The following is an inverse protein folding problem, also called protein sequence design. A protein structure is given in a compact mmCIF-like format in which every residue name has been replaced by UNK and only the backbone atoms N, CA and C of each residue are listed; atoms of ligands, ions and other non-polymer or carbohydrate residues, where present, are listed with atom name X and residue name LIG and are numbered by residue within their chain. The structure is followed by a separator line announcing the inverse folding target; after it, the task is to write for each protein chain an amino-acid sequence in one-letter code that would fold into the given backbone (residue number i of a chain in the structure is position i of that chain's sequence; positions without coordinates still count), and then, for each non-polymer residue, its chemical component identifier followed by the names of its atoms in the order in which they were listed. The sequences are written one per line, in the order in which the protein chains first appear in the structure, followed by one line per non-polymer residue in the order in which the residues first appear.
data_IF_050779129610
#
_entry.id   IF_050779129610
#
_cell.length_a   1.000
_cell.length_b   1.000
_cell.length_c   1.000
_cell.angle_alpha   90.00
_cell.angle_beta   90.00
_cell.angle_gamma   90.00
#
_symmetry.space_group_name_H-M   'P 1'
#
loop_
_entity.id
_entity.type
_entity.pdbx_description
1 polymer ?
#
# COMPACT_ATOMS: atom_id res chain seq x y z
N UNK A 1 -10.05 -13.51 -12.97
CA UNK A 1 -11.16 -14.29 -13.17
C UNK A 1 -12.09 -14.55 -11.76
N UNK A 2 -11.80 -14.18 -10.68
CA UNK A 2 -12.73 -14.29 -9.60
C UNK A 2 -13.42 -13.10 -9.40
N UNK A 3 -13.39 -12.06 -9.90
CA UNK A 3 -14.30 -10.64 -10.00
C UNK A 3 -15.59 -11.18 -9.96
N UNK A 4 -15.95 -12.12 -11.04
CA UNK A 4 -17.08 -12.97 -11.80
C UNK A 4 -17.42 -14.01 -10.66
N UNK A 5 -17.35 -14.37 -9.74
CA UNK A 5 -17.82 -14.97 -8.92
C UNK A 5 -19.12 -14.65 -8.12
N UNK A 6 -20.31 -15.12 -7.60
CA UNK A 6 -21.46 -14.84 -7.11
C UNK A 6 -21.23 -14.31 -5.66
N UNK A 7 -19.86 -14.37 -4.98
CA UNK A 7 -19.37 -13.63 -3.84
C UNK A 7 -18.90 -12.35 -4.16
N UNK A 8 -19.45 -11.31 -4.87
CA UNK A 8 -19.32 -10.01 -4.64
C UNK A 8 -20.49 -9.43 -4.61
N UNK A 9 -21.12 -10.20 -3.48
CA UNK A 9 -22.62 -9.55 -3.16
C UNK A 9 -22.43 -9.39 -1.66
N UNK A 10 -23.42 -8.47 -1.39
CA UNK A 10 -23.54 -7.94 0.29
C UNK A 10 -21.94 -7.48 0.70
N UNK A 11 -21.99 -7.91 1.77
CA UNK A 11 -20.33 -6.93 2.72
C UNK A 11 -19.34 -6.82 1.95
N UNK A 12 -19.07 -7.99 1.08
CA UNK A 12 -17.83 -8.45 0.13
C UNK A 12 -18.36 -7.30 -1.12
N UNK A 13 -19.24 -7.04 -1.66
CA UNK A 13 -18.86 -5.97 -2.66
C UNK A 13 -18.99 -4.63 -2.28
N UNK A 14 -19.42 -4.52 -0.67
CA UNK A 14 -19.21 -2.98 0.18
C UNK A 14 -17.73 -2.77 0.18
N UNK A 15 -16.93 -3.98 0.67
CA UNK A 15 -15.85 -4.12 0.82
C UNK A 15 -14.87 -3.42 -0.13
N UNK A 16 -14.86 -3.99 -1.26
CA UNK A 16 -14.59 -3.84 -2.40
C UNK A 16 -14.54 -2.68 -2.75
N UNK A 17 -16.06 -1.69 -2.92
CA UNK A 17 -16.68 -0.25 -3.16
C UNK A 17 -15.54 0.52 -2.30
N UNK A 18 -15.45 0.14 -1.14
CA UNK A 18 -14.33 0.77 -0.25
C UNK A 18 -13.01 1.07 -0.95
N UNK A 19 -12.85 0.07 -0.80
CA UNK A 19 -11.19 -0.21 -1.84
C UNK A 19 -11.12 0.37 -3.07
N UNK A 20 -11.47 0.20 -4.07
CA UNK A 20 -12.26 0.60 -5.23
C UNK A 20 -12.25 2.16 -5.11
N UNK A 21 -12.79 3.20 -4.11
CA UNK A 21 -13.28 4.46 -3.98
C UNK A 21 -12.38 4.94 -2.86
N UNK A 22 -11.08 4.23 -2.25
CA UNK A 22 -10.07 4.83 -1.69
C UNK A 22 -9.45 6.00 -2.34
N UNK A 23 -8.70 6.43 -1.77
CA UNK A 23 -8.24 7.74 -2.64
C UNK A 23 -6.56 6.66 -2.79
N UNK A 24 -5.75 6.37 -2.10
CA UNK A 24 -4.62 4.90 -1.95
C UNK A 24 -4.87 3.81 -0.81
N UNK A 25 -3.81 3.29 -1.44
CA UNK A 25 -3.99 1.66 -0.24
C UNK A 25 -2.20 1.67 0.14
N UNK A 26 -2.15 2.11 1.90
CA UNK A 26 -1.36 1.77 2.40
C UNK A 26 -1.04 0.51 2.86
N UNK A 27 0.37 0.06 2.76
CA UNK A 27 0.72 -0.98 3.15
C UNK A 27 1.43 -0.67 4.42
N UNK A 28 1.51 -1.40 5.81
CA UNK A 28 2.47 -1.17 7.17
C UNK A 28 2.93 -1.78 7.51
N UNK A 29 3.99 -2.47 7.05
CA UNK A 29 5.08 -3.86 6.79
C UNK A 29 6.39 -3.50 8.27
N UNK A 30 6.12 -4.23 9.08
CA UNK A 30 7.00 -4.73 10.43
C UNK A 30 8.09 -4.88 10.10
N UNK A 31 8.68 -5.25 8.75
CA UNK A 31 9.65 -5.62 7.74
C UNK A 31 10.52 -4.69 7.98
N UNK A 32 11.74 -4.98 7.82
CA UNK A 32 12.87 -3.72 7.37
C UNK A 32 13.41 -4.04 5.93
N UNK A 33 13.74 -2.84 5.51
CA UNK A 33 14.93 -3.08 4.00
C UNK A 33 15.47 -1.70 3.58
N UNK A 34 16.21 -2.06 2.88
CA UNK A 34 17.23 -0.91 2.97
C UNK A 34 18.79 -0.84 2.24
N UNK A 35 19.64 0.12 1.88
CA UNK A 35 21.05 -0.16 1.60
C UNK A 35 21.59 -0.48 2.70
N UNK A 36 22.31 -1.54 2.65
CA UNK A 36 23.39 -2.18 3.36
C UNK A 36 24.63 -2.42 2.47
N UNK A 37 26.01 -1.79 2.46
CA UNK A 37 27.10 -2.08 1.63
C UNK A 37 27.64 -3.07 1.34
N UNK A 38 27.71 -3.97 2.88
CA UNK A 38 27.95 -5.33 3.10
C UNK A 38 27.25 -6.63 2.39
N UNK A 39 25.79 -6.01 2.37
CA UNK A 39 24.78 -6.80 2.42
C UNK A 39 23.83 -6.39 0.88
N UNK A 40 24.18 -6.13 0.24
CA UNK A 40 22.94 -5.77 -1.32
C UNK A 40 22.34 -6.46 -1.47
N UNK A 41 21.96 -7.22 -0.66
CA UNK A 41 20.67 -8.45 -0.79
C UNK A 41 19.62 -7.95 -0.01
N UNK A 42 19.75 -6.58 1.01
CA UNK A 42 18.98 -5.79 2.00
C UNK A 42 18.04 -4.96 1.08
N UNK A 43 18.81 -4.57 0.01
CA UNK A 43 18.34 -3.19 -1.05
C UNK A 43 17.17 -3.94 -2.01
N UNK A 44 18.07 -5.57 -2.66
CA UNK A 44 17.21 -6.42 -3.63
C UNK A 44 15.77 -6.91 -3.02
N UNK A 45 15.46 -6.83 -1.65
CA UNK A 45 14.37 -6.91 -1.08
C UNK A 45 13.58 -5.71 -1.15
N UNK A 46 14.12 -4.58 -1.18
CA UNK A 46 13.23 -3.46 -1.25
C UNK A 46 12.70 -3.73 -2.40
N UNK A 47 13.48 -3.54 -4.02
CA UNK A 47 12.64 -3.42 -4.83
C UNK A 47 11.74 -5.11 -5.40
N UNK A 48 11.85 -6.42 -4.50
CA UNK A 48 11.36 -7.29 -4.58
C UNK A 48 9.64 -6.89 -3.82
N UNK A 49 9.68 -6.07 -2.87
CA UNK A 49 8.77 -6.02 -2.24
C UNK A 49 8.06 -5.48 -3.18
N UNK A 50 8.46 -3.96 -3.93
CA UNK A 50 8.02 -2.70 -4.49
C UNK A 50 7.38 -3.36 -6.15
N UNK A 51 8.22 -4.21 -6.85
CA UNK A 51 7.76 -4.99 -7.84
C UNK A 51 6.44 -6.25 -7.61
N UNK A 52 6.47 -6.77 -6.96
CA UNK A 52 5.76 -8.13 -6.52
C UNK A 52 5.14 -8.10 -5.56
N UNK A 53 5.69 -7.04 -4.58
CA UNK A 53 4.94 -7.62 -2.79
C UNK A 53 5.30 -9.08 -2.62
N UNK A 54 4.64 -9.63 -1.60
CA UNK A 54 4.81 -10.86 -1.21
C UNK A 54 3.41 -11.70 -0.84
N UNK A 55 2.68 -11.49 -1.54
CA UNK A 55 1.46 -12.29 -1.87
C UNK A 55 0.12 -11.50 -1.25
N UNK A 56 0.40 -10.49 -0.27
CA UNK A 56 -0.40 -9.45 0.22
C UNK A 56 -0.21 -8.31 0.28
N UNK A 57 1.04 -7.62 0.13
CA UNK A 57 0.98 -6.53 0.02
C UNK A 57 0.99 -5.67 -1.52
N UNK A 58 0.06 -6.17 -2.52
CA UNK A 58 -0.29 -5.27 -3.34
C UNK A 58 -1.98 -5.52 -3.77
N UNK A 59 -2.40 -4.29 -4.33
CA UNK A 59 -3.37 -4.27 -5.08
C UNK A 59 -3.16 -4.19 -6.57
N UNK A 60 -3.22 -4.45 -7.30
CA UNK A 60 -2.62 -4.65 -8.29
C UNK A 60 -3.89 -3.50 -9.46
N UNK A 61 -4.97 -3.47 -8.89
CA UNK A 61 -6.35 -2.77 -9.71
C UNK A 61 -5.88 -1.60 -9.05
N UNK A 62 -5.62 -0.95 -8.31
CA UNK A 62 -5.31 -0.02 -7.79
C UNK A 62 -4.10 1.84 -8.58
N UNK A 63 -4.72 2.52 -9.13
CA UNK A 63 -3.62 3.33 -9.52
C UNK A 63 -2.15 3.52 -9.27
N UNK A 64 -1.93 3.73 -7.53
CA UNK A 64 -0.89 3.38 -6.70
C UNK A 64 -1.26 2.44 -5.46
N UNK A 65 -0.47 2.06 -5.29
CA UNK A 65 -0.10 1.45 -3.66
C UNK A 65 1.31 2.11 -2.64
N UNK A 66 1.03 1.94 -1.32
CA UNK A 66 2.22 2.55 -0.80
C UNK A 66 2.34 1.63 0.06
N UNK A 67 4.03 0.94 0.54
CA UNK A 67 4.21 0.64 1.33
C UNK A 67 5.52 1.00 2.42
N UNK A 68 5.26 0.97 3.80
CA UNK A 68 5.95 1.70 4.42
C UNK A 68 6.75 0.86 6.03
N UNK A 69 7.87 0.97 5.56
CA UNK A 69 8.69 -0.37 6.90
C UNK A 69 8.34 0.43 8.35
N UNK A 70 8.81 -0.45 8.95
CA UNK A 70 9.16 -0.13 10.38
C UNK A 70 10.30 0.87 10.64
N UNK A 71 11.40 0.64 10.02
CA UNK A 71 12.59 1.62 9.62
C UNK A 71 12.24 2.96 8.70
N UNK A 72 11.03 2.98 8.35
CA UNK A 72 10.85 4.36 7.74
C UNK A 72 10.87 4.29 6.39
N UNK A 73 11.17 3.42 5.77
CA UNK A 73 11.37 3.22 3.96
C UNK A 73 10.19 3.15 3.77
N UNK A 74 10.45 3.56 2.40
CA UNK A 74 8.69 3.84 1.43
C UNK A 74 9.37 3.37 0.36
N UNK A 75 8.25 2.40 -0.19
CA UNK A 75 8.37 1.83 -1.73
C UNK A 75 6.78 2.43 -2.09
N UNK A 76 6.41 2.29 -3.58
CA UNK A 76 4.98 1.85 -4.19
C UNK A 76 5.64 1.30 -5.30
N UNK A 77 4.04 0.64 -5.38
CA UNK A 77 4.15 -0.14 -6.91
C UNK A 77 2.77 1.37 -7.66
N UNK A 78 2.79 0.80 -8.74
CA UNK A 78 2.34 1.37 -9.72
C UNK A 78 0.96 0.90 -10.94
N UNK A 79 -0.05 1.13 -10.79
CA UNK A 79 -0.76 0.53 -12.06
C UNK A 79 -0.32 1.47 -13.17
N UNK A 80 -0.32 0.69 -14.78
CA UNK A 80 0.21 1.41 -15.74
C UNK A 80 -0.38 1.70 -16.43
N UNK A 81 -1.74 1.38 -16.61
CA UNK A 81 -2.89 1.51 -17.68
C UNK A 81 -3.70 3.21 -17.70
N UNK A 82 -3.22 3.54 -16.13
CA UNK A 82 -4.23 4.72 -16.03
C UNK A 82 -3.41 6.11 -16.35
N UNK A 83 -2.31 5.83 -16.28
CA UNK A 83 -1.13 7.17 -15.98
C UNK A 83 0.26 6.87 -16.21
N UNK A 84 1.14 7.74 -17.07
CA UNK A 84 2.80 7.32 -17.13
C UNK A 84 3.29 7.80 -15.63
N UNK A 85 4.55 7.52 -15.72
CA UNK A 85 5.69 7.17 -14.25
C UNK A 85 5.96 8.63 -13.91
N UNK A 86 5.95 9.60 -14.80
CA UNK A 86 5.87 11.32 -14.40
C UNK A 86 4.64 11.63 -13.38
N UNK A 87 3.87 11.47 -13.78
CA UNK A 87 2.85 12.21 -12.69
C UNK A 87 2.95 12.12 -11.30
N UNK A 88 3.21 10.45 -11.57
CA UNK A 88 3.44 10.13 -10.16
C UNK A 88 4.68 10.71 -9.67
N UNK A 89 6.09 10.90 -10.44
CA UNK A 89 7.04 11.54 -9.91
C UNK A 89 6.93 13.12 -9.51
N UNK A 90 6.07 13.63 -10.25
CA UNK A 90 5.51 14.76 -9.47
C UNK A 90 4.72 14.88 -8.54
N UNK A 91 3.71 13.83 -8.39
CA UNK A 91 2.97 13.79 -6.98
C UNK A 91 4.13 13.80 -5.60
N UNK A 92 5.01 12.52 -5.83
CA UNK A 92 6.19 12.16 -5.11
C UNK A 92 6.84 13.72 -4.55
N UNK A 93 7.40 14.11 -5.51
CA UNK A 93 8.47 15.50 -5.27
C UNK A 93 8.10 16.73 -5.00
N UNK A 94 6.52 16.72 -5.18
CA UNK A 94 5.91 17.82 -4.34
C UNK A 94 5.43 17.74 -2.55
N UNK A 95 5.08 16.41 -2.73
CA UNK A 95 5.57 15.78 -0.77
C UNK A 95 6.73 16.40 -0.73
N UNK A 96 7.50 15.87 -0.71
CA UNK A 96 9.11 15.96 -0.17
C UNK A 96 9.24 17.64 -0.46
N UNK A 97 9.17 18.09 -1.29
CA UNK A 97 9.62 19.47 -1.45
C UNK A 97 8.68 20.24 -0.36
N UNK A 98 7.07 20.45 -0.07
CA UNK A 98 6.93 20.23 1.11
C UNK A 98 6.69 20.27 2.48
N UNK A 99 7.04 18.92 2.27
CA UNK A 99 7.74 18.48 3.46
C UNK A 99 9.10 18.97 4.18
N UNK A 100 10.44 19.17 3.17
CA UNK A 100 11.42 20.02 3.41
C UNK A 100 11.16 21.64 3.45
N UNK A 101 9.91 22.04 2.95
CA UNK A 101 10.01 23.87 3.05
C UNK A 101 9.30 24.20 3.77
N UNK A 102 8.10 24.03 4.20
CA UNK A 102 7.02 23.76 5.46
C UNK A 102 7.62 23.24 7.03
N UNK A 103 8.23 22.42 6.72
CA UNK A 103 8.61 22.12 7.98
C UNK A 103 7.73 21.59 8.96
N UNK A 104 6.39 20.78 8.43
CA UNK A 104 5.33 20.33 9.37
C UNK A 104 6.08 19.30 10.86
N UNK A 105 7.03 19.08 11.13
CA UNK A 105 7.84 18.03 12.39
C UNK A 105 8.17 18.85 13.04
N UNK A 106 7.78 19.08 14.58
CA UNK A 106 8.54 19.26 15.74
C UNK A 106 10.12 18.78 15.93
N UNK A 107 10.64 19.36 16.82
CA UNK A 107 12.22 18.91 17.00
C UNK A 107 11.92 17.29 17.77
N UNK A 108 10.66 16.90 18.09
CA UNK A 108 10.15 15.44 18.54
C UNK A 108 10.42 14.24 17.38
N UNK A 109 9.90 15.25 15.81
CA UNK A 109 9.51 14.60 14.89
C UNK A 109 8.05 14.36 14.91
N UNK A 110 7.39 15.31 15.25
CA UNK A 110 6.04 15.16 15.60
C UNK A 110 5.17 15.89 14.81
N UNK A 111 4.12 16.06 13.87
CA UNK A 111 3.28 16.81 13.31
C UNK A 111 3.19 17.98 14.50
N UNK A 112 3.60 19.40 13.76
CA UNK A 112 3.10 20.32 14.23
C UNK A 112 1.45 20.90 14.49
N UNK A 113 1.30 21.67 15.44
CA UNK A 113 -0.22 22.31 14.85
C UNK A 113 -1.93 20.78 15.86
N UNK A 114 -2.45 21.55 16.17
CA UNK A 114 -3.52 21.05 17.04
C UNK A 114 -4.02 19.77 16.51
N UNK A 115 -4.37 18.43 16.40
CA UNK A 115 -5.17 17.55 16.15
C UNK A 115 -6.58 17.55 16.31
N UNK A 116 -7.15 17.80 15.14
CA UNK A 116 -8.61 18.25 15.23
C UNK A 116 -9.42 16.89 15.16
N UNK A 117 -9.14 16.03 14.35
CA UNK A 117 -9.95 14.66 14.44
C UNK A 117 -9.34 13.42 14.16
N UNK A 118 -9.41 12.72 14.98
CA UNK A 118 -9.17 11.18 14.87
C UNK A 118 -9.76 10.51 14.37
N UNK A 119 -10.10 9.72 13.17
CA UNK A 119 -10.88 8.89 12.76
C UNK A 119 -10.94 7.63 13.06
N UNK A 120 -11.87 6.72 13.46
CA UNK A 120 -11.75 5.28 13.36
C UNK A 120 -11.54 4.48 12.74
N UNK A 121 -10.76 3.61 12.43
CA UNK A 121 -10.54 2.94 11.65
C UNK A 121 -11.52 2.04 11.34
N UNK A 122 -11.93 1.14 10.61
CA UNK A 122 -12.91 0.10 10.38
C UNK A 122 -12.29 -1.05 9.78
N UNK A 123 -12.62 -2.16 10.41
CA UNK A 123 -11.89 -2.88 9.61
C UNK A 123 -13.25 -3.66 8.61
N UNK A 124 -12.28 -3.77 7.28
CA UNK A 124 -13.56 -4.19 5.94
C UNK A 124 -13.75 -6.05 6.37
N UNK A 125 -14.65 -6.60 5.92
CA UNK A 125 -15.13 -7.50 6.21
C UNK A 125 -15.47 -8.51 4.77
N UNK A 126 -15.26 -9.64 5.23
CA UNK A 126 -15.54 -10.87 4.13
C UNK A 126 -15.83 -12.22 4.40
N UNK A 127 -16.58 -12.37 4.07
CA UNK A 127 -17.78 -13.45 3.32
C UNK A 127 -16.83 -14.73 2.22
N UNK A 128 -15.85 -15.28 2.81
CA UNK A 128 -15.27 -15.91 1.78
C UNK A 128 -16.11 -17.18 1.84
N UNK A 129 -16.69 -18.24 0.65
CA UNK A 129 -17.23 -19.25 0.54
C UNK A 129 -15.93 -20.08 0.36
N UNK A 130 -16.16 -21.70 0.38
CA UNK A 130 -15.46 -22.62 0.14
C UNK A 130 -14.66 -22.79 -1.01
N UNK A 131 -14.92 -21.98 -2.10
CA UNK A 131 -14.24 -22.21 -3.31
C UNK A 131 -12.97 -21.39 -3.39
N UNK A 132 -13.22 -20.23 -2.84
CA UNK A 132 -11.93 -18.87 -2.55
C UNK A 132 -11.35 -19.28 -1.31
N UNK A 133 -12.00 -19.97 -0.27
CA UNK A 133 -10.62 -20.67 0.56
C UNK A 133 -10.25 -21.96 -0.10
N UNK A 134 -9.94 -22.69 -0.80
CA UNK A 134 -9.43 -23.94 -1.46
C UNK A 134 -8.30 -23.25 -2.53
N UNK A 135 -9.00 -22.29 -3.08
CA UNK A 135 -8.12 -21.52 -4.14
C UNK A 135 -6.73 -21.09 -3.34
N UNK A 136 -7.08 -20.45 -2.09
CA UNK A 136 -6.07 -19.91 -1.35
C UNK A 136 -4.82 -21.37 -1.19
N UNK A 137 -5.12 -22.08 -1.08
CA UNK A 137 -4.71 -23.36 -0.85
C UNK A 137 -3.41 -23.90 -1.35
N UNK A 138 -3.48 -23.16 -3.43
CA UNK A 138 -3.04 -23.78 -4.15
C UNK A 138 -1.40 -22.85 -4.28
N UNK A 139 -0.50 -23.87 -4.17
CA UNK A 139 1.11 -23.13 -4.34
C UNK A 139 0.93 -22.03 -5.54
N UNK A 140 1.58 -20.73 -5.66
CA UNK A 140 2.26 -19.74 -6.45
C UNK A 140 2.79 -20.90 -7.49
N UNK A 141 2.84 -21.35 -8.82
CA UNK A 141 3.58 -21.53 -9.59
C UNK A 141 5.05 -21.46 -9.40
#
# INVERSE_FOLDING_TARGET
MLRKLPSVSGVNKESLSFIESALEVIFLDDGETGYDENNPRFYDREYELALTGDGYKLWCDKPSVYIFTKNGRFMCNAEHSVVDAMIYVHVREYLKYHEAFEKPYGPDGNCTGDVQVVPKPERLCWQLDSEVRDLKKKPLL
#
